data_IF_821229383531
#
_entry.id   IF_821229383531
#
_cell.length_a   1.000
_cell.length_b   1.000
_cell.length_c   1.000
_cell.angle_alpha   90.00
_cell.angle_beta   90.00
_cell.angle_gamma   90.00
#
_symmetry.space_group_name_H-M   'P 1'
#
loop_
_entity.id
_entity.type
_entity.pdbx_description
1 polymer ?
#
# COMPACT_ATOMS: atom_id res chain seq x y z
N UNK A 1 -28.78 -10.42 -5.03
CA UNK A 1 -28.22 -9.25 -5.85
C UNK A 1 -27.76 -8.25 -4.90
N UNK A 2 -26.12 -7.83 -5.20
CA UNK A 2 -25.76 -5.96 -4.70
C UNK A 2 -26.43 -4.88 -5.08
N UNK A 3 -26.87 -3.91 -4.14
CA UNK A 3 -27.64 -2.70 -4.77
C UNK A 3 -26.93 -2.03 -5.64
N UNK A 4 -27.49 -1.68 -6.52
CA UNK A 4 -27.21 -0.64 -7.67
C UNK A 4 -26.31 0.53 -6.69
N UNK A 5 -25.26 0.44 -7.09
CA UNK A 5 -24.36 1.44 -5.72
C UNK A 5 -22.84 1.74 -6.24
N UNK A 6 -22.55 3.33 -6.21
CA UNK A 6 -21.33 3.60 -7.06
C UNK A 6 -19.95 2.59 -7.21
N UNK A 7 -19.53 3.25 -8.03
CA UNK A 7 -17.63 2.74 -8.68
C UNK A 7 -17.37 1.49 -8.21
N UNK A 8 -17.41 0.52 -9.55
CA UNK A 8 -17.23 -0.59 -9.82
C UNK A 8 -16.10 -0.96 -10.61
N UNK A 9 -14.40 -1.15 -10.41
CA UNK A 9 -13.40 -1.26 -10.84
C UNK A 9 -13.50 -1.96 -11.87
N UNK A 10 -13.12 -1.56 -13.08
CA UNK A 10 -12.73 -2.54 -14.06
C UNK A 10 -11.26 -3.56 -13.71
N UNK A 11 -11.20 -4.62 -14.95
CA UNK A 11 -9.98 -5.50 -14.14
C UNK A 11 -8.81 -4.64 -14.66
N UNK A 12 -7.66 -4.96 -13.84
CA UNK A 12 -6.10 -3.97 -14.03
C UNK A 12 -6.76 -2.48 -13.62
N UNK A 13 -7.71 -2.03 -13.00
CA UNK A 13 -7.78 -0.94 -12.04
C UNK A 13 -6.90 -1.19 -10.81
N UNK A 14 -6.31 -0.19 -10.30
CA UNK A 14 -5.02 0.05 -9.47
C UNK A 14 -5.74 0.92 -8.46
N UNK A 15 -6.38 0.31 -6.85
CA UNK A 15 -7.13 1.12 -6.16
C UNK A 15 -6.02 1.15 -4.81
N UNK A 16 -6.02 2.28 -4.28
CA UNK A 16 -5.23 2.52 -3.16
C UNK A 16 -5.59 1.83 -1.58
N UNK A 17 -5.43 1.18 -1.30
CA UNK A 17 -5.58 0.44 0.20
C UNK A 17 -5.20 0.86 1.26
N UNK A 18 -5.99 1.84 2.29
CA UNK A 18 -5.28 2.08 3.71
C UNK A 18 -5.36 1.29 4.38
N UNK A 19 -3.92 0.45 5.16
CA UNK A 19 -4.06 -0.13 6.26
C UNK A 19 -4.69 0.21 7.65
N UNK A 20 -5.64 -0.87 8.16
CA UNK A 20 -5.76 -0.86 9.49
C UNK A 20 -4.71 -0.24 10.43
N UNK A 21 -4.32 -1.24 10.56
CA UNK A 21 -3.10 -1.04 11.64
C UNK A 21 -1.43 -1.26 10.54
N UNK A 22 -0.58 -0.04 11.09
CA UNK A 22 0.39 0.01 10.17
C UNK A 22 1.50 -1.01 9.72
N UNK A 23 2.20 -1.58 11.50
CA UNK A 23 3.20 -2.50 11.59
C UNK A 23 3.00 -3.50 11.05
N UNK A 24 2.15 -4.47 10.91
CA UNK A 24 1.54 -5.95 10.17
C UNK A 24 2.02 -5.63 8.94
N UNK A 25 1.73 -5.02 8.23
CA UNK A 25 1.48 -4.32 6.87
C UNK A 25 3.25 -3.95 6.43
N UNK A 26 3.52 -3.05 7.03
CA UNK A 26 5.00 -2.67 7.03
C UNK A 26 5.89 -3.99 7.11
N UNK A 27 5.95 -4.34 7.76
CA UNK A 27 6.76 -5.84 8.09
C UNK A 27 6.90 -7.23 7.32
N UNK A 28 5.75 -7.30 6.42
CA UNK A 28 5.69 -8.29 5.67
C UNK A 28 6.41 -7.56 3.81
N UNK A 29 6.73 -6.48 4.04
CA UNK A 29 7.77 -5.79 2.10
C UNK A 29 8.84 -5.56 2.40
N UNK A 30 9.47 -5.76 1.88
CA UNK A 30 10.88 -5.48 1.64
C UNK A 30 11.40 -4.17 1.80
N UNK A 31 10.32 -3.26 1.17
CA UNK A 31 10.62 -2.08 0.81
C UNK A 31 9.34 -1.34 0.92
N UNK A 32 9.66 0.29 1.09
CA UNK A 32 8.42 1.14 1.33
C UNK A 32 8.65 1.90 -0.46
N UNK A 33 7.96 1.78 -0.73
CA UNK A 33 7.66 2.82 -2.52
C UNK A 33 7.39 4.33 -1.63
N UNK A 34 8.36 5.36 -1.65
CA UNK A 34 7.98 6.78 -0.96
C UNK A 34 7.72 7.79 -2.28
N UNK A 35 6.83 8.60 -2.51
CA UNK A 35 6.18 9.50 -3.37
C UNK A 35 5.95 10.96 -2.79
N UNK A 36 6.39 11.89 -3.47
CA UNK A 36 5.47 13.10 -3.11
C UNK A 36 3.73 13.11 -3.24
N UNK A 37 3.68 14.33 -2.76
CA UNK A 37 1.77 14.51 -3.16
C UNK A 37 1.53 14.35 -4.68
N UNK A 38 2.16 14.57 -5.66
CA UNK A 38 1.95 14.78 -6.97
C UNK A 38 2.30 13.59 -7.64
N UNK A 39 3.06 12.50 -7.14
CA UNK A 39 3.04 10.71 -7.68
C UNK A 39 4.76 11.17 -8.53
N UNK A 40 5.09 12.01 -8.40
CA UNK A 40 6.73 12.38 -9.13
C UNK A 40 7.48 12.09 -8.60
N UNK A 41 7.78 12.29 -7.94
CA UNK A 41 9.08 11.66 -7.04
C UNK A 41 9.41 10.48 -6.31
N UNK A 42 10.02 9.24 -6.90
CA UNK A 42 10.02 8.41 -6.70
C UNK A 42 11.64 7.62 -5.93
N UNK A 43 11.36 7.53 -4.23
CA UNK A 43 12.14 6.70 -3.47
C UNK A 43 11.90 5.57 -3.46
N UNK A 44 13.00 4.55 -2.99
CA UNK A 44 12.52 3.36 -2.31
C UNK A 44 13.21 3.22 -1.17
N UNK A 45 12.68 3.07 0.19
CA UNK A 45 13.60 2.58 1.14
C UNK A 45 13.36 1.20 1.87
N UNK A 46 14.41 0.19 1.96
CA UNK A 46 14.53 -0.96 2.68
C UNK A 46 13.58 -0.76 3.99
N UNK A 47 13.21 -1.79 4.29
CA UNK A 47 12.42 -2.16 5.42
C UNK A 47 13.32 -2.67 6.49
N UNK A 48 14.81 -2.44 6.91
CA UNK A 48 15.86 -2.59 7.53
C UNK A 48 15.54 -3.98 8.61
N UNK A 49 14.85 -3.31 9.62
CA UNK A 49 14.45 -4.02 10.76
C UNK A 49 13.39 -5.03 10.29
N UNK A 50 13.19 -5.74 9.21
CA UNK A 50 12.39 -6.63 8.88
C UNK A 50 12.49 -7.95 9.15
N UNK A 51 11.39 -8.92 10.56
CA UNK A 51 12.00 -9.73 11.01
C UNK A 51 12.70 -10.15 11.88
N UNK A 52 13.07 -8.87 12.28
CA UNK A 52 13.24 -8.40 13.42
C UNK A 52 12.61 -8.81 14.73
N UNK A 53 11.66 -9.75 15.60
CA UNK A 53 10.55 -9.81 16.02
C UNK A 53 11.23 -9.50 17.30
N UNK A 54 12.47 -9.15 18.00
CA UNK A 54 12.95 -9.56 19.53
C UNK A 54 12.41 -8.51 20.46
#
# INVERSE_FOLDING_TARGET
PLPDGDFRPSVGTVIPVVPNHVCPVVINFEELIVTDSTGTSLQRWPVDARGFLN
#
